data_IF_808525266533
#
_entry.id   IF_808525266533
#
_cell.length_a   1.000
_cell.length_b   1.000
_cell.length_c   1.000
_cell.angle_alpha   90.00
_cell.angle_beta   90.00
_cell.angle_gamma   90.00
#
_symmetry.space_group_name_H-M   'P 1'
#
loop_
_entity.id
_entity.type
_entity.pdbx_description
1 polymer ?
#
# COMPACT_ATOMS: atom_id res chain seq x y z
N UNK A 1 12.25 7.54 17.91
CA UNK A 1 11.02 7.67 18.02
C UNK A 1 10.14 8.51 16.91
N UNK A 2 9.10 8.16 16.28
CA UNK A 2 7.85 8.37 15.59
C UNK A 2 7.68 9.12 16.67
N UNK A 3 6.22 9.39 15.48
CA UNK A 3 5.00 10.64 16.38
C UNK A 3 4.16 9.77 16.85
N UNK A 4 3.28 9.68 17.50
CA UNK A 4 2.10 8.60 18.31
C UNK A 4 1.06 8.62 17.38
N UNK A 5 -0.31 7.76 17.13
CA UNK A 5 -1.11 8.10 16.16
C UNK A 5 -2.06 9.21 16.32
N UNK A 6 -2.17 9.57 18.01
CA UNK A 6 -2.56 10.63 18.34
C UNK A 6 -2.26 12.46 17.84
N UNK A 7 -0.33 12.24 17.88
CA UNK A 7 -0.02 13.01 16.98
C UNK A 7 0.15 13.85 15.79
N UNK A 8 -0.09 12.59 14.76
CA UNK A 8 -0.47 12.35 13.55
C UNK A 8 -2.10 12.81 13.46
N UNK A 9 -2.58 12.46 14.00
CA UNK A 9 -4.32 13.01 13.59
C UNK A 9 -4.50 14.23 13.61
N UNK A 10 -3.65 14.68 14.80
CA UNK A 10 -3.99 16.32 15.25
C UNK A 10 -3.44 17.01 14.04
N UNK A 11 -2.04 16.86 13.70
CA UNK A 11 -1.15 17.49 12.45
C UNK A 11 -1.79 17.60 11.20
N UNK A 12 -2.94 16.30 10.76
CA UNK A 12 -3.38 16.19 9.55
C UNK A 12 -4.88 16.52 9.89
N UNK A 13 -5.30 17.43 11.30
CA UNK A 13 -6.55 17.59 11.06
C UNK A 13 -7.32 16.17 11.08
N UNK A 14 -6.93 14.43 10.99
CA UNK A 14 -8.27 13.94 10.30
C UNK A 14 -8.63 13.30 12.03
N UNK A 15 -10.16 12.98 11.58
CA UNK A 15 -10.83 12.77 12.82
C UNK A 15 -11.31 11.72 13.43
N UNK A 16 -10.12 10.58 12.43
CA UNK A 16 -10.21 9.22 12.98
C UNK A 16 -8.71 8.13 12.31
N UNK A 17 -8.35 7.66 12.79
CA UNK A 17 -7.54 6.43 12.33
C UNK A 17 -7.49 5.99 10.84
N UNK A 18 -8.92 5.83 10.88
CA UNK A 18 -9.39 5.51 9.51
C UNK A 18 -11.10 5.88 9.35
N UNK A 19 -10.98 6.38 7.59
CA UNK A 19 -12.08 7.36 7.79
C UNK A 19 -12.40 6.63 6.13
N UNK A 20 -13.64 6.99 5.52
CA UNK A 20 -14.14 7.26 4.72
C UNK A 20 -14.52 8.73 4.10
N UNK A 21 -14.65 8.82 2.45
CA UNK A 21 -15.38 10.00 2.00
C UNK A 21 -15.62 9.76 0.35
N UNK A 22 -16.70 10.67 -0.05
CA UNK A 22 -17.07 10.61 -1.46
C UNK A 22 -16.67 11.31 -1.92
N UNK A 23 -16.11 11.53 -3.06
CA UNK A 23 -15.34 11.84 -4.18
C UNK A 23 -15.86 12.20 -5.74
N UNK A 24 -16.46 12.58 -6.25
CA UNK A 24 -17.21 12.88 -7.28
C UNK A 24 -18.07 11.85 -7.54
N UNK A 25 -17.80 10.44 -8.22
CA UNK A 25 -19.01 9.61 -8.23
C UNK A 25 -18.36 8.41 -7.43
N UNK A 26 -17.17 8.29 -6.68
CA UNK A 26 -16.34 7.21 -5.97
C UNK A 26 -16.46 7.37 -4.54
N UNK A 27 -16.68 5.89 -3.96
CA UNK A 27 -16.32 6.34 -2.61
C UNK A 27 -15.32 5.85 -1.98
N UNK A 28 -14.29 6.47 -1.45
CA UNK A 28 -13.27 6.07 -0.59
C UNK A 28 -12.62 5.94 0.35
N UNK A 29 -12.15 4.58 0.97
CA UNK A 29 -11.96 4.27 2.14
C UNK A 29 -10.38 4.01 1.94
N UNK A 30 -10.18 4.66 3.39
CA UNK A 30 -8.44 4.93 4.17
C UNK A 30 -8.36 3.71 5.49
N UNK A 31 -7.86 3.02 5.27
CA UNK A 31 -8.16 1.76 6.48
C UNK A 31 -6.28 2.27 6.97
N UNK A 32 -6.59 1.82 8.34
CA UNK A 32 -5.19 1.72 9.31
C UNK A 32 -4.59 0.45 9.35
N UNK A 33 -3.29 0.74 8.85
CA UNK A 33 -2.82 -1.37 9.20
C UNK A 33 -2.50 -1.10 9.84
N UNK A 34 -1.88 -0.59 11.20
CA UNK A 34 -1.47 -0.21 12.34
C UNK A 34 -1.78 -0.90 13.90
N UNK A 35 -2.71 -1.58 13.69
CA UNK A 35 -3.36 -2.13 14.59
C UNK A 35 -2.72 -3.19 15.45
N UNK A 36 -2.65 -3.37 16.44
CA UNK A 36 -1.76 -4.95 17.48
C UNK A 36 -2.58 -6.04 16.95
N UNK A 37 -1.67 -7.30 16.28
CA UNK A 37 -2.52 -8.27 16.43
C UNK A 37 -2.27 -8.99 18.14
N UNK A 38 -3.23 -9.19 17.94
CA UNK A 38 -3.60 -9.59 19.58
C UNK A 38 -3.00 -11.40 19.89
N UNK A 39 -3.00 -12.07 18.32
CA UNK A 39 -2.37 -13.52 18.39
C UNK A 39 -1.09 -13.71 19.68
N UNK A 40 -0.80 -14.64 20.32
CA UNK A 40 0.43 -14.79 21.26
C UNK A 40 1.38 -15.33 20.17
N UNK A 41 0.84 -15.47 19.00
CA UNK A 41 1.78 -16.07 17.83
C UNK A 41 2.20 -15.05 16.80
N UNK A 42 1.89 -13.55 17.10
CA UNK A 42 1.87 -13.07 16.26
C UNK A 42 3.39 -13.09 15.57
N UNK A 43 3.89 -12.17 14.26
CA UNK A 43 4.97 -12.37 13.59
C UNK A 43 5.25 -10.97 14.40
N UNK A 44 7.00 -11.26 14.87
CA UNK A 44 7.39 -10.17 15.31
C UNK A 44 7.69 -8.89 14.00
N UNK A 45 8.13 -7.93 14.78
CA UNK A 45 7.83 -6.14 14.13
C UNK A 45 6.89 -5.42 14.34
N UNK A 46 7.11 -4.69 13.36
CA UNK A 46 6.12 -3.70 13.66
C UNK A 46 4.21 -4.21 13.34
N UNK A 47 3.09 -3.32 13.76
CA UNK A 47 1.96 -3.64 13.65
C UNK A 47 1.81 -3.66 12.24
N UNK A 48 1.23 -4.88 11.91
CA UNK A 48 0.42 -4.75 10.65
C UNK A 48 -0.99 -5.90 10.43
N UNK A 49 -2.02 -4.68 11.09
CA UNK A 49 -3.31 -5.80 11.57
C UNK A 49 -4.22 -4.91 11.74
N UNK A 50 -5.46 -5.12 10.73
CA UNK A 50 -6.55 -4.35 11.03
C UNK A 50 -7.61 -5.07 12.13
N UNK A 51 -7.77 -4.43 13.43
CA UNK A 51 -8.83 -4.54 14.50
C UNK A 51 -9.96 -5.03 13.81
N UNK A 52 -10.68 -5.85 14.51
CA UNK A 52 -12.00 -6.09 14.52
C UNK A 52 -13.23 -5.07 14.80
N UNK A 53 -12.87 -4.03 15.25
CA UNK A 53 -14.24 -2.76 15.48
C UNK A 53 -13.49 -2.16 13.95
N UNK A 54 -12.45 -2.03 13.60
CA UNK A 54 -12.01 -1.20 12.31
C UNK A 54 -12.72 -1.97 11.08
N UNK A 55 -12.55 -3.88 11.01
CA UNK A 55 -13.55 -4.67 10.07
C UNK A 55 -15.03 -4.37 9.97
N UNK A 56 -15.32 -4.00 11.29
CA UNK A 56 -17.06 -3.99 11.62
C UNK A 56 -17.73 -2.89 10.76
N UNK A 57 -16.45 -1.20 11.16
CA UNK A 57 -16.76 0.13 10.42
C UNK A 57 -16.81 -0.33 9.03
N UNK A 58 -15.70 -0.74 8.34
CA UNK A 58 -15.66 -1.22 7.06
C UNK A 58 -17.03 -1.98 6.56
N UNK A 59 -17.56 -3.14 7.32
CA UNK A 59 -18.47 -3.42 6.57
C UNK A 59 -19.96 -2.96 6.78
N UNK A 60 -20.05 -1.77 7.75
CA UNK A 60 -20.88 -0.82 8.09
C UNK A 60 -21.15 -0.04 6.69
N UNK A 61 -19.80 0.67 6.56
CA UNK A 61 -19.47 1.56 5.30
C UNK A 61 -19.99 1.13 4.64
N UNK A 62 -19.00 0.01 3.74
CA UNK A 62 -19.38 -0.12 2.70
C UNK A 62 -20.81 -1.07 2.52
N UNK A 63 -21.83 -1.16 3.14
CA UNK A 63 -23.19 -1.33 3.37
C UNK A 63 -24.03 0.41 3.45
N UNK A 64 -23.80 1.01 3.68
CA UNK A 64 -23.87 2.22 3.53
C UNK A 64 -24.09 3.11 1.94
N UNK A 65 -22.73 2.40 1.42
CA UNK A 65 -22.92 3.03 -0.05
C UNK A 65 -23.31 2.65 -1.34
N UNK A 66 -23.73 2.81 -2.25
CA UNK A 66 -24.02 2.27 -3.17
C UNK A 66 -22.80 2.70 -4.64
N UNK A 67 -21.89 3.60 -3.74
CA UNK A 67 -20.91 4.13 -4.95
C UNK A 67 -20.08 3.03 -5.29
N UNK A 68 -18.95 2.92 -6.79
CA UNK A 68 -18.07 2.51 -6.62
C UNK A 68 -16.98 2.75 -5.62
N UNK A 69 -16.48 1.38 -5.20
CA UNK A 69 -15.41 2.31 -4.07
C UNK A 69 -13.88 2.09 -3.73
N UNK A 70 -12.70 2.84 -3.71
CA UNK A 70 -11.40 2.48 -3.66
C UNK A 70 -11.30 2.41 -2.54
N UNK A 71 -10.29 1.73 -2.04
CA UNK A 71 -9.81 1.14 -0.88
C UNK A 71 -8.36 1.76 -0.75
N UNK A 72 -7.73 2.60 0.26
CA UNK A 72 -6.40 2.74 0.54
C UNK A 72 -5.60 1.89 2.25
N UNK A 73 -4.89 1.48 1.84
CA UNK A 73 -4.27 0.83 2.99
C UNK A 73 -2.75 0.79 2.93
N UNK A 74 -1.63 1.30 3.44
CA UNK A 74 -0.41 1.12 3.43
C UNK A 74 0.33 -0.11 3.46
N UNK A 75 -0.07 -1.07 4.06
CA UNK A 75 0.11 -2.52 3.75
C UNK A 75 -0.73 -3.09 2.95
N UNK A 76 0.05 -4.11 1.90
CA UNK A 76 -1.32 -4.79 1.19
C UNK A 76 -2.09 -5.72 1.53
N UNK A 77 -3.02 -6.00 1.15
CA UNK A 77 -4.37 -6.61 1.75
C UNK A 77 -4.52 -7.75 0.60
N UNK A 78 -3.09 -7.88 -0.43
CA UNK A 78 -3.56 -9.06 -1.42
C UNK A 78 -2.54 -10.10 -0.81
N UNK A 79 -1.59 -10.02 -0.19
CA UNK A 79 -0.71 -11.34 0.91
C UNK A 79 -0.31 -10.72 2.03
N UNK A 80 0.03 -12.03 2.82
CA UNK A 80 0.53 -11.91 4.59
C UNK A 80 1.80 -11.91 4.37
N UNK A 81 3.18 -11.87 3.19
CA UNK A 81 4.27 -12.27 3.08
C UNK A 81 4.97 -10.52 3.17
N UNK A 82 4.45 -9.79 4.54
CA UNK A 82 5.08 -8.87 4.81
C UNK A 82 4.04 -7.44 4.76
N UNK A 83 2.78 -8.08 3.91
CA UNK A 83 1.20 -7.21 4.19
C UNK A 83 0.60 -6.95 5.23
N UNK A 84 -0.68 -7.54 5.49
CA UNK A 84 -1.29 -7.26 6.98
C UNK A 84 -1.46 -8.67 7.05
N UNK A 85 -1.38 -8.79 8.46
CA UNK A 85 -1.14 -10.17 8.53
C UNK A 85 -2.71 -10.83 8.76
N UNK A 86 -3.79 -10.13 8.75
CA UNK A 86 -5.13 -10.88 9.02
C UNK A 86 -6.12 -10.72 7.24
N UNK A 87 -5.02 -10.07 6.52
CA UNK A 87 -5.28 -9.62 5.15
C UNK A 87 -6.47 -10.60 4.84
N UNK A 88 -6.52 -11.87 4.62
CA UNK A 88 -7.56 -12.88 4.11
C UNK A 88 -8.79 -12.02 4.63
N UNK A 89 -9.46 -11.85 6.12
CA UNK A 89 -10.48 -11.54 6.83
C UNK A 89 -10.59 -10.15 5.94
N UNK A 90 -9.93 -9.04 5.90
CA UNK A 90 -10.40 -7.84 5.16
C UNK A 90 -10.82 -8.03 3.90
N UNK A 91 -9.86 -8.86 3.22
CA UNK A 91 -10.48 -9.33 1.83
C UNK A 91 -11.72 -10.03 1.57
N UNK A 92 -12.32 -10.48 2.48
CA UNK A 92 -13.62 -11.41 2.84
C UNK A 92 -14.46 -10.13 3.41
N UNK A 93 -14.33 -9.06 3.70
CA UNK A 93 -15.41 -7.61 4.15
C UNK A 93 -15.50 -7.04 2.37
N UNK A 94 -14.23 -7.19 1.60
CA UNK A 94 -14.49 -6.17 0.52
C UNK A 94 -15.80 -7.02 -0.43
N UNK A 95 -15.06 -8.53 -0.63
CA UNK A 95 -15.69 -9.39 -1.36
C UNK A 95 -17.27 -9.83 -0.88
N UNK A 96 -17.26 -9.83 0.10
CA UNK A 96 -18.93 -9.96 0.98
C UNK A 96 -19.89 -8.27 0.31
N UNK A 97 -19.33 -7.26 0.66
CA UNK A 97 -19.91 -6.33 -0.22
C UNK A 97 -20.14 -6.28 -1.48
N UNK A 98 -19.48 -7.06 -2.17
CA UNK A 98 -19.31 -6.91 -4.03
C UNK A 98 -20.78 -7.99 -4.04
N UNK A 99 -20.92 -8.74 -3.42
CA UNK A 99 -21.94 -9.86 -3.29
C UNK A 99 -22.90 -9.69 -2.65
N UNK A 100 -23.21 -8.82 -1.88
CA UNK A 100 -24.65 -7.88 -1.55
C UNK A 100 -24.72 -7.15 -2.17
N UNK A 101 -24.23 -6.17 -2.82
CA UNK A 101 -24.33 -5.29 -3.82
C UNK A 101 -24.84 -6.13 -5.16
N UNK A 102 -24.23 -7.07 -5.72
CA UNK A 102 -25.03 -7.70 -6.81
C UNK A 102 -24.13 -7.46 -8.12
N UNK A 103 -22.98 -6.37 -7.63
CA UNK A 103 -21.75 -5.86 -8.72
C UNK A 103 -20.81 -5.86 -8.28
N UNK A 104 -19.50 -5.20 -8.63
CA UNK A 104 -17.96 -5.16 -8.31
C UNK A 104 -18.22 -3.66 -7.65
N UNK A 105 -18.64 -3.26 -6.53
CA UNK A 105 -18.28 -2.20 -5.65
C UNK A 105 -16.86 -1.82 -5.41
N UNK A 106 -16.37 -2.74 -4.78
CA UNK A 106 -14.93 -2.68 -4.52
C UNK A 106 -14.28 -3.15 -5.83
N UNK A 107 -13.75 -2.57 -6.42
CA UNK A 107 -12.61 -3.17 -7.80
C UNK A 107 -11.17 -2.68 -7.49
N UNK A 108 -10.73 -1.76 -6.79
CA UNK A 108 -9.53 -1.42 -6.55
C UNK A 108 -8.95 -1.08 -5.05
N UNK A 109 -7.63 -1.39 -4.96
CA UNK A 109 -7.27 -1.43 -3.81
C UNK A 109 -5.71 -1.05 -4.01
N UNK A 110 -5.51 -0.05 -3.22
CA UNK A 110 -4.24 0.73 -3.37
C UNK A 110 -3.23 0.34 -2.16
N UNK A 111 -2.00 0.07 -1.90
CA UNK A 111 -1.02 -0.16 -1.03
C UNK A 111 0.01 0.43 -1.36
N UNK A 112 0.91 0.46 -0.60
CA UNK A 112 2.23 0.66 -0.47
C UNK A 112 3.21 -0.44 0.62
N UNK A 113 4.22 0.49 1.40
CA UNK A 113 4.69 -0.40 1.93
C UNK A 113 6.01 -1.65 1.79
N UNK A 114 5.95 -2.36 0.84
CA UNK A 114 6.71 -3.14 0.16
C UNK A 114 8.18 -2.75 -0.86
N UNK A 115 7.39 -1.32 -1.51
CA UNK A 115 8.52 -0.50 -2.18
C UNK A 115 9.34 -1.15 -3.51
N UNK A 116 8.06 -2.22 -3.86
CA UNK A 116 7.74 -2.64 -4.94
C UNK A 116 6.28 -2.23 -5.94
N UNK A 117 6.63 -2.33 -7.73
CA UNK A 117 5.93 -2.30 -8.66
C UNK A 117 5.31 -3.83 -8.57
N UNK A 118 3.92 -3.74 -8.17
CA UNK A 118 2.77 -4.88 -9.01
C UNK A 118 1.70 -4.40 -8.49
N UNK A 119 1.26 -5.71 -9.27
CA UNK A 119 -0.53 -5.34 -9.66
C UNK A 119 -1.06 -7.46 -9.20
N UNK A 120 -1.88 -7.48 -8.32
CA UNK A 120 -2.83 -8.69 -8.05
C UNK A 120 -4.01 -8.66 -8.87
N UNK A 121 -5.08 -9.80 -9.03
CA UNK A 121 -6.23 -9.71 -9.09
C UNK A 121 -6.48 -10.74 -8.40
N UNK A 122 -7.76 -10.40 -7.05
CA UNK A 122 -8.51 -11.89 -6.35
C UNK A 122 -9.85 -11.66 -6.13
N UNK A 123 -10.69 -12.69 -6.76
CA UNK A 123 -11.88 -12.18 -6.52
C UNK A 123 -12.66 -11.38 -7.49
N UNK A 124 -11.74 -10.84 -8.23
CA UNK A 124 -12.10 -9.46 -8.88
C UNK A 124 -12.08 -8.40 -8.58
N UNK A 125 -11.21 -7.96 -7.97
CA UNK A 125 -10.29 -6.96 -6.83
C UNK A 125 -9.44 -6.79 -7.72
N UNK A 126 -8.70 -6.03 -7.56
CA UNK A 126 -7.76 -5.42 -8.16
C UNK A 126 -6.73 -4.40 -7.04
N UNK A 127 -5.56 -5.40 -6.81
CA UNK A 127 -4.47 -4.78 -5.80
C UNK A 127 -3.56 -4.22 -6.32
N UNK A 128 -3.16 -2.79 -6.42
CA UNK A 128 -2.01 -2.38 -6.75
C UNK A 128 -1.17 -2.06 -5.71
N UNK A 129 -0.25 -2.41 -5.77
CA UNK A 129 1.40 -1.92 -5.14
C UNK A 129 1.96 -1.04 -5.73
N UNK A 130 2.27 0.39 -5.23
CA UNK A 130 3.04 1.31 -5.82
C UNK A 130 4.29 1.65 -4.81
N UNK A 131 5.31 1.19 -5.61
CA UNK A 131 6.71 1.50 -4.89
C UNK A 131 6.71 2.37 -4.33
N UNK A 132 7.94 2.93 -3.77
CA UNK A 132 8.45 4.05 -2.35
C UNK A 132 8.70 5.09 -3.49
N UNK A 133 8.69 6.72 -2.88
CA UNK A 133 9.02 7.37 -3.69
C UNK A 133 10.08 7.99 -4.15
N UNK A 134 10.86 7.35 -3.23
CA UNK A 134 12.77 7.77 -2.81
C UNK A 134 13.70 6.86 -2.66
N UNK A 135 12.95 5.41 -2.45
CA UNK A 135 13.90 4.54 -2.28
C UNK A 135 13.52 3.23 -2.02
N UNK A 136 14.35 2.21 -2.64
CA UNK A 136 13.81 0.43 -2.07
C UNK A 136 15.10 0.28 -0.82
N UNK A 137 13.85 -0.19 0.52
CA UNK A 137 14.50 -0.54 1.16
C UNK A 137 15.50 -2.31 1.19
N UNK A 138 16.46 -2.29 1.29
CA UNK A 138 17.56 -3.47 1.46
C UNK A 138 17.31 -4.27 2.24
N UNK A 139 17.66 -3.64 3.61
CA UNK A 139 17.65 -3.99 5.21
C UNK A 139 19.54 -4.05 5.60
N UNK A 140 19.67 -4.38 6.68
CA UNK A 140 21.30 -4.54 7.11
C UNK A 140 21.98 -5.61 6.59
N UNK A 141 21.23 -6.50 6.04
CA UNK A 141 22.49 -7.64 5.39
C UNK A 141 23.44 -6.58 3.82
N UNK A 142 22.76 -5.44 3.25
CA UNK A 142 22.73 -4.66 2.15
C UNK A 142 23.07 -3.57 2.00
N UNK A 143 23.39 -3.20 3.89
CA UNK A 143 23.88 -1.80 4.13
C UNK A 143 25.21 -1.57 3.52
N UNK A 144 25.09 -0.05 2.33
CA UNK A 144 26.30 0.71 2.14
C UNK A 144 25.94 2.22 1.63
N UNK A 145 27.19 2.83 2.56
CA UNK A 145 27.46 3.78 2.53
C UNK A 145 27.44 4.55 1.21
N UNK A 146 26.15 5.65 0.74
CA UNK A 146 25.98 6.06 -0.06
C UNK A 146 26.20 7.97 -0.24
N UNK A 147 26.26 8.36 0.78
CA UNK A 147 26.35 9.87 0.87
C UNK A 147 27.21 10.17 1.84
N UNK A 148 27.86 11.41 2.17
CA UNK A 148 28.45 12.01 2.90
C UNK A 148 28.53 11.82 4.26
N UNK A 149 29.54 11.69 5.46
CA UNK A 149 29.42 11.49 6.67
C UNK A 149 28.30 12.23 7.97
N UNK A 150 28.34 13.33 6.93
CA UNK A 150 27.34 14.31 7.75
C UNK A 150 25.92 13.77 7.67
N UNK A 151 25.57 13.58 5.56
CA UNK A 151 24.35 12.93 5.45
C UNK A 151 24.23 11.69 6.24
N UNK A 152 24.79 10.42 6.53
CA UNK A 152 24.74 9.20 7.60
C UNK A 152 24.54 9.43 8.44
N UNK A 153 24.82 10.66 9.46
CA UNK A 153 24.75 10.86 11.05
C UNK A 153 23.43 11.43 10.89
N UNK A 154 22.79 12.71 10.28
CA UNK A 154 21.42 12.77 10.23
C UNK A 154 20.51 12.01 9.65
N UNK A 155 21.06 11.19 8.89
CA UNK A 155 20.02 9.89 8.40
C UNK A 155 20.44 8.70 8.20
N UNK A 156 20.46 7.92 10.03
CA UNK A 156 21.42 6.59 10.01
C UNK A 156 20.64 5.27 8.83
N UNK A 157 19.40 5.44 8.99
CA UNK A 157 18.75 4.34 7.96
C UNK A 157 18.96 4.52 6.72
N UNK A 158 20.00 5.72 6.26
CA UNK A 158 19.71 5.54 4.53
C UNK A 158 20.63 4.72 4.00
N UNK A 159 21.56 3.92 4.85
CA UNK A 159 22.32 3.28 4.57
C UNK A 159 21.93 1.49 4.17
N UNK A 160 20.45 1.54 4.59
CA UNK A 160 19.90 0.52 4.79
C UNK A 160 19.09 0.52 3.01
N UNK A 161 19.02 1.52 2.58
CA UNK A 161 18.68 1.79 1.23
C UNK A 161 19.07 2.10 0.11
N UNK A 162 18.59 1.77 -1.12
CA UNK A 162 18.89 2.50 -2.38
C UNK A 162 18.10 3.41 -2.79
N UNK A 163 18.70 4.52 -2.77
CA UNK A 163 17.33 6.07 -3.43
C UNK A 163 17.60 5.42 -4.92
N UNK A 164 16.47 6.84 -5.56
CA UNK A 164 16.23 7.19 -6.68
C UNK A 164 16.69 7.79 -6.95
N UNK A 165 16.87 8.62 -8.08
CA UNK A 165 17.36 9.70 -8.61
C UNK A 165 17.06 10.50 -8.36
N UNK A 166 15.58 10.30 -9.00
CA UNK A 166 14.12 11.27 -9.48
C UNK A 166 13.01 10.52 -8.52
N UNK A 167 12.00 11.59 -7.87
CA UNK A 167 11.31 11.41 -7.35
C UNK A 167 9.93 10.19 -8.22
N UNK A 168 9.82 9.18 -7.46
CA UNK A 168 8.79 8.22 -8.22
C UNK A 168 7.09 8.91 -7.61
N UNK A 169 6.33 9.18 -9.07
CA UNK A 169 4.54 8.92 -8.28
C UNK A 169 4.10 9.24 -9.91
N UNK A 170 2.85 8.56 -9.86
CA UNK A 170 1.87 8.04 -10.42
C UNK A 170 0.48 9.27 -10.56
N UNK A 171 -0.05 9.15 -11.99
CA UNK A 171 -1.54 9.56 -12.13
C UNK A 171 -2.51 8.65 -12.13
N UNK A 172 -3.78 8.38 -11.30
CA UNK A 172 -4.71 7.48 -11.37
C UNK A 172 -5.59 7.89 -12.41
N UNK A 173 -5.89 7.35 -12.94
CA UNK A 173 -6.95 8.37 -14.37
C UNK A 173 -8.16 7.05 -13.87
N UNK A 174 -9.23 7.78 -13.79
CA UNK A 174 -10.51 6.37 -13.46
C UNK A 174 -11.68 7.08 -13.58
N UNK A 175 -12.23 6.28 -14.60
CA UNK A 175 -13.41 6.01 -15.02
C UNK A 175 -14.39 4.83 -14.65
N UNK A 176 -16.05 4.83 -14.93
CA UNK A 176 -16.88 3.86 -14.44
C UNK A 176 -16.31 2.96 -15.58
N UNK A 177 -15.75 2.95 -16.28
CA UNK A 177 -15.22 1.76 -17.43
C UNK A 177 -13.85 1.36 -17.18
N UNK A 178 -12.64 2.08 -16.55
CA UNK A 178 -11.44 2.22 -17.16
C UNK A 178 -10.39 2.40 -15.61
N UNK A 179 -9.82 2.02 -15.26
CA UNK A 179 -8.67 2.32 -14.52
C UNK A 179 -7.18 3.10 -15.15
N UNK A 180 -6.94 3.78 -15.38
CA UNK A 180 -5.52 3.74 -15.91
C UNK A 180 -4.26 4.46 -14.83
N UNK A 181 -2.86 4.21 -14.44
CA UNK A 181 -2.24 4.59 -13.93
C UNK A 181 -0.94 5.19 -14.81
N UNK A 182 -0.30 5.88 -14.82
CA UNK A 182 0.14 6.79 -15.49
C UNK A 182 1.61 6.64 -14.43
N UNK A 183 2.53 5.74 -14.61
CA UNK A 183 3.88 5.72 -13.56
C UNK A 183 5.09 6.52 -14.22
N UNK A 184 6.30 6.98 -13.38
CA UNK A 184 7.22 7.31 -13.74
C UNK A 184 8.65 6.58 -13.41
N UNK A 185 9.56 6.68 -14.24
CA UNK A 185 10.85 5.78 -13.96
C UNK A 185 12.11 6.98 -13.94
N UNK A 186 12.86 6.04 -12.82
CA UNK A 186 13.80 6.85 -12.23
C UNK A 186 14.95 5.64 -12.51
N UNK A 187 16.31 5.87 -11.86
CA UNK A 187 17.70 5.25 -11.92
C UNK A 187 17.66 4.75 -10.54
N UNK A 188 18.55 3.93 -10.21
CA UNK A 188 19.08 4.14 -8.47
C UNK A 188 20.28 4.77 -8.43
N UNK A 189 20.58 5.18 -7.11
CA UNK A 189 21.89 5.93 -6.65
C UNK A 189 22.46 5.27 -6.70
N UNK A 190 24.43 5.16 -7.06
CA UNK A 190 25.29 4.49 -6.99
C UNK A 190 24.99 2.90 -7.89
N UNK A 191 26.13 2.09 -6.46
CA UNK A 191 25.93 0.73 -7.13
C UNK A 191 24.34 -0.07 -6.67
N UNK A 192 23.46 -0.30 -7.63
CA UNK A 192 22.45 -0.62 -8.33
C UNK A 192 22.28 -2.37 -6.84
N UNK A 193 20.83 -2.71 -6.65
CA UNK A 193 20.65 -3.77 -5.49
C UNK A 193 21.52 -5.06 -6.57
N UNK A 194 21.38 -4.94 -7.52
CA UNK A 194 22.41 -6.43 -8.32
C UNK A 194 23.72 -6.34 -8.26
N UNK A 195 24.36 -5.04 -8.72
CA UNK A 195 26.21 -4.79 -8.52
C UNK A 195 26.27 -5.68 -6.73
N UNK A 196 25.23 -4.99 -5.70
CA UNK A 196 26.01 -5.88 -4.34
C UNK A 196 25.18 -7.06 -3.68
N UNK A 197 24.87 -7.91 -5.22
CA UNK A 197 24.07 -9.13 -4.71
C UNK A 197 23.56 -9.02 -4.21
N UNK A 198 22.55 -8.16 -4.56
CA UNK A 198 20.89 -8.13 -3.80
C UNK A 198 20.02 -9.35 -4.92
N UNK A 199 18.87 -10.04 -4.38
CA UNK A 199 18.14 -10.59 -5.06
C UNK A 199 17.27 -9.80 -6.11
N UNK A 200 16.76 -9.57 -6.87
CA UNK A 200 16.08 -8.64 -7.88
C UNK A 200 15.02 -9.05 -7.93
N UNK A 201 14.60 -10.29 -7.20
CA UNK A 201 13.42 -10.40 -6.71
C UNK A 201 12.77 -11.11 -5.44
N UNK A 202 12.04 -10.14 -5.45
CA UNK A 202 11.88 -10.15 -3.62
C UNK A 202 10.12 -10.76 -3.64
N UNK A 203 9.87 -11.52 -2.58
CA UNK A 203 8.27 -11.69 -2.44
C UNK A 203 7.51 -11.91 -3.90
N UNK A 204 8.49 -12.49 -4.86
CA UNK A 204 7.91 -13.12 -6.36
C UNK A 204 7.80 -11.89 -6.97
N UNK A 205 8.33 -10.34 -6.78
CA UNK A 205 8.41 -9.33 -7.00
C UNK A 205 9.76 -9.13 -7.27
N UNK A 206 9.77 -7.76 -8.62
CA UNK A 206 10.95 -7.51 -9.23
C UNK A 206 11.42 -6.28 -8.49
N UNK A 207 12.69 -6.04 -7.91
CA UNK A 207 12.88 -4.32 -7.47
C UNK A 207 13.70 -3.71 -8.50
N UNK A 208 12.69 -2.73 -8.78
CA UNK A 208 12.68 -1.77 -9.30
C UNK A 208 12.40 -0.44 -9.40
N UNK A 209 12.89 0.43 -9.90
CA UNK A 209 13.34 1.97 -9.74
C UNK A 209 12.54 3.14 -10.53
N UNK A 210 10.73 2.26 -10.79
CA UNK A 210 9.68 2.83 -11.48
C UNK A 210 8.37 2.12 -10.82
N UNK A 211 7.80 3.10 -11.40
CA UNK A 211 6.37 2.52 -10.99
C UNK A 211 5.86 2.53 -12.61
N UNK A 212 5.54 1.15 -13.06
CA UNK A 212 5.03 0.78 -14.23
C UNK A 212 3.09 1.27 -14.83
N UNK A 213 3.10 1.94 -16.00
CA UNK A 213 1.51 2.11 -16.43
C UNK A 213 1.09 0.57 -16.19
N UNK A 214 -0.29 0.83 -15.70
CA UNK A 214 -1.29 0.02 -15.56
C UNK A 214 -2.48 0.49 -16.19
N UNK A 215 -3.11 -0.59 -17.07
CA UNK A 215 -4.83 -0.32 -17.82
C UNK A 215 -5.00 -1.17 -17.43
N UNK A 216 -6.71 -1.34 -16.41
CA UNK A 216 -7.56 -1.95 -16.03
C UNK A 216 -9.17 -1.77 -16.33
N UNK A 217 -9.31 -2.63 -16.99
CA UNK A 217 -10.93 -2.04 -17.43
C UNK A 217 -11.78 -2.86 -16.22
N UNK A 218 -12.45 -2.06 -15.83
CA UNK A 218 -13.71 -2.09 -14.67
C UNK A 218 -14.66 -2.76 -14.58
N UNK A 219 -15.17 -3.69 -14.15
CA UNK A 219 -16.68 -4.29 -14.26
C UNK A 219 -17.60 -3.04 -13.94
N UNK A 220 -18.97 -3.13 -14.52
CA UNK A 220 -19.71 -2.44 -14.59
C UNK A 220 -20.33 -2.08 -13.38
N UNK A 221 -20.19 -1.10 -12.83
CA UNK A 221 -20.72 0.05 -11.68
C UNK A 221 -22.52 -0.06 -11.80
N UNK A 222 -22.92 -0.62 -11.21
CA UNK A 222 -24.25 -0.67 -11.09
C UNK A 222 -25.31 -0.59 -12.33
#
# INVERSE_FOLDING_TARGET
GGFTKEQVLAFWGAEGKYYSFDCKEFHCVVSDGNDQDPSPSRPAGYARYIGPEQLNWLEKDLAQTNLPTLVFCHQGLDNDMGGIHNASRCRLVLEKANQKAGFQKVQLVFSGHHHQDYYNQINGINYIQITSMSYHWLGQAYQRIRFSEAVNQTHPWIKYTVPYEKPLWAIAEISNKQFQLLGQKSTFVGPTPQDIGVDMEQRGYPIVPFISDKKIRLGKFS
#
